data_IF_842964858058
#
_entry.id   IF_842964858058
#
_cell.length_a   1.000
_cell.length_b   1.000
_cell.length_c   1.000
_cell.angle_alpha   90.00
_cell.angle_beta   90.00
_cell.angle_gamma   90.00
#
_symmetry.space_group_name_H-M   'P 1'
#
loop_
_entity.id
_entity.type
_entity.pdbx_description
1 polymer ?
#
# COMPACT_ATOMS: atom_id res chain seq x y z
N UNK A 1 -2.14 6.20 26.83
CA UNK A 1 -2.21 7.97 26.91
C UNK A 1 -3.79 8.43 25.69
N UNK A 2 -4.46 9.78 26.26
CA UNK A 2 -5.74 10.02 25.42
C UNK A 2 -4.84 10.22 24.31
N UNK A 3 -5.58 9.70 23.39
CA UNK A 3 -5.67 9.38 21.99
C UNK A 3 -6.01 10.84 21.25
N UNK A 4 -4.82 11.82 21.09
CA UNK A 4 -5.73 13.21 20.10
C UNK A 4 -6.91 12.98 19.36
N UNK A 5 -7.96 13.65 19.31
CA UNK A 5 -8.70 13.17 18.34
C UNK A 5 -8.60 13.74 17.08
N UNK A 6 -8.60 12.51 15.99
CA UNK A 6 -8.18 12.86 14.91
C UNK A 6 -9.15 13.81 14.28
N UNK A 7 -8.80 15.09 13.59
CA UNK A 7 -9.89 16.09 12.94
C UNK A 7 -9.75 15.61 11.62
N UNK A 8 -10.02 14.56 11.22
CA UNK A 8 -10.14 14.25 9.60
C UNK A 8 -11.64 14.02 9.05
N UNK A 9 -12.78 13.76 9.89
CA UNK A 9 -14.24 14.39 9.57
C UNK A 9 -14.64 14.64 8.34
N UNK A 10 -14.76 14.16 7.56
CA UNK A 10 -14.88 14.57 5.92
C UNK A 10 -13.80 14.55 5.21
N UNK A 11 -12.64 14.50 5.17
CA UNK A 11 -11.48 14.06 4.79
C UNK A 11 -11.42 13.51 3.75
N UNK A 12 -10.72 13.22 2.60
CA UNK A 12 -10.26 12.40 1.37
C UNK A 12 -8.96 11.75 1.91
N UNK A 13 -9.02 10.48 1.65
CA UNK A 13 -7.83 9.91 1.38
C UNK A 13 -7.36 8.90 0.34
N UNK A 14 -6.79 10.03 -0.73
CA UNK A 14 -5.85 9.85 -1.91
C UNK A 14 -5.05 9.79 -2.05
N UNK A 15 -3.81 9.93 -1.34
CA UNK A 15 -2.01 10.01 -1.03
C UNK A 15 -1.72 10.44 -0.23
N UNK A 16 -0.68 9.95 0.29
CA UNK A 16 -0.18 9.80 1.44
C UNK A 16 0.64 11.75 1.91
N UNK A 17 0.77 12.31 0.96
CA UNK A 17 0.80 13.53 1.13
C UNK A 17 -0.20 14.46 1.25
N UNK A 18 -1.38 14.43 1.28
CA UNK A 18 -2.48 14.69 1.76
C UNK A 18 -2.10 14.56 3.32
N UNK A 19 -1.24 14.47 4.00
CA UNK A 19 -1.39 13.97 5.48
C UNK A 19 -0.37 14.76 6.05
N UNK A 20 -0.32 15.03 7.41
CA UNK A 20 0.88 15.21 8.10
C UNK A 20 1.43 14.08 9.16
N UNK A 21 2.65 13.99 9.26
CA UNK A 21 3.05 12.83 10.04
C UNK A 21 2.17 12.39 11.51
N UNK A 22 1.24 13.31 11.96
CA UNK A 22 0.67 12.85 12.92
C UNK A 22 -0.35 12.41 12.49
N UNK A 23 -1.13 13.05 11.89
CA UNK A 23 -2.47 12.37 10.90
C UNK A 23 -2.09 11.13 11.02
N UNK A 24 -0.68 10.89 10.16
CA UNK A 24 -0.80 9.25 9.59
C UNK A 24 0.06 8.64 10.90
N UNK A 25 0.12 8.77 11.13
CA UNK A 25 0.40 7.98 12.69
C UNK A 25 -0.95 7.87 13.51
N UNK A 26 -1.68 9.21 14.13
CA UNK A 26 -2.87 8.48 14.68
C UNK A 26 -3.73 8.15 13.46
N UNK A 27 -3.81 7.23 12.69
CA UNK A 27 -4.67 7.07 12.20
C UNK A 27 -3.87 5.10 12.10
N UNK A 28 -2.53 5.02 12.46
CA UNK A 28 -1.94 3.81 12.54
C UNK A 28 -1.55 3.39 13.95
N UNK A 29 -2.25 4.22 15.03
CA UNK A 29 -2.51 4.23 16.25
C UNK A 29 -3.82 3.62 16.43
N UNK A 30 -4.69 4.25 15.67
CA UNK A 30 -6.38 3.89 15.49
C UNK A 30 -6.60 2.58 15.09
N UNK A 31 -6.04 2.11 14.07
CA UNK A 31 -5.77 0.81 13.50
C UNK A 31 -5.24 -0.02 14.53
N UNK A 32 -4.40 -0.12 15.46
CA UNK A 32 -4.34 -0.87 16.29
C UNK A 32 -4.87 -1.04 17.17
N UNK A 33 -5.81 0.15 17.61
CA UNK A 33 -7.05 0.38 19.06
C UNK A 33 -8.03 -0.78 18.43
N UNK A 34 -8.35 -0.25 17.17
CA UNK A 34 -9.14 -1.65 16.80
C UNK A 34 -9.33 -2.76 16.53
N UNK A 35 -7.53 -2.92 15.70
CA UNK A 35 -7.56 -3.94 15.88
C UNK A 35 -7.78 -4.99 16.99
N UNK A 36 -6.73 -4.59 18.04
CA UNK A 36 -7.08 -4.95 19.75
C UNK A 36 -8.40 -5.27 20.11
N UNK A 37 -9.50 -3.96 19.84
CA UNK A 37 -10.83 -4.56 20.72
C UNK A 37 -11.51 -5.43 19.59
N UNK A 38 -11.45 -5.60 18.28
CA UNK A 38 -11.62 -6.69 17.56
C UNK A 38 -11.61 -7.91 18.17
N UNK A 39 -10.33 -8.20 18.31
CA UNK A 39 -9.28 -9.32 18.85
C UNK A 39 -10.01 -9.76 20.55
N UNK A 40 -10.55 -8.49 21.12
CA UNK A 40 -10.56 -8.94 22.46
C UNK A 40 -12.30 -8.94 22.19
N UNK A 41 -13.00 -8.86 21.22
CA UNK A 41 -14.15 -8.67 21.21
C UNK A 41 -15.24 -7.45 21.46
N UNK A 42 -14.53 -6.89 21.78
CA UNK A 42 -15.19 -5.23 22.57
C UNK A 42 -15.37 -4.16 21.50
N UNK A 43 -15.13 -4.64 20.22
CA UNK A 43 -15.03 -3.25 19.00
C UNK A 43 -16.67 -3.35 19.37
N UNK A 44 -16.58 -1.31 19.03
CA UNK A 44 -17.62 -0.41 19.24
C UNK A 44 -17.95 -0.18 17.52
N UNK A 45 -19.58 -0.41 17.45
CA UNK A 45 -19.55 0.15 15.65
C UNK A 45 -19.72 1.46 15.87
N UNK A 46 -19.03 2.55 14.71
CA UNK A 46 -19.06 3.45 15.40
C UNK A 46 -19.68 4.55 13.49
N UNK A 47 -19.65 3.13 12.56
CA UNK A 47 -20.59 3.98 11.51
C UNK A 47 -21.89 3.07 11.04
N UNK A 48 -22.80 3.21 12.42
CA UNK A 48 -23.82 2.39 12.17
C UNK A 48 -25.07 3.05 11.14
N UNK A 49 -25.24 2.55 9.96
CA UNK A 49 -26.21 3.23 9.09
C UNK A 49 -25.33 3.63 7.65
N UNK A 50 -24.10 3.86 7.99
CA UNK A 50 -23.74 4.21 6.75
C UNK A 50 -23.21 3.53 5.75
N UNK A 51 -23.16 3.81 3.82
CA UNK A 51 -22.83 3.11 3.13
C UNK A 51 -21.97 3.57 2.25
N UNK A 52 -21.19 2.70 1.78
CA UNK A 52 -20.04 2.65 0.97
C UNK A 52 -19.92 2.40 0.01
N UNK A 53 -19.70 3.00 -1.28
CA UNK A 53 -19.53 2.86 -2.60
C UNK A 53 -18.60 2.15 -3.02
N UNK A 54 -17.81 1.10 -3.70
CA UNK A 54 -16.87 0.07 -4.12
C UNK A 54 -16.61 0.37 -5.25
N UNK A 55 -16.03 1.42 -6.02
CA UNK A 55 -15.64 1.13 -7.84
C UNK A 55 -14.18 0.66 -7.90
N UNK A 56 -14.29 -0.05 -8.54
CA UNK A 56 -12.93 -1.31 -9.37
C UNK A 56 -13.17 -1.01 -10.79
N UNK A 57 -11.82 -0.53 -11.58
CA UNK A 57 -11.87 -0.43 -12.85
C UNK A 57 -10.55 -1.69 -12.76
N UNK A 58 -9.97 -2.22 -11.69
CA UNK A 58 -9.23 -3.63 -12.06
C UNK A 58 -9.60 -4.15 -10.78
N UNK A 59 -9.96 -5.37 -10.84
CA UNK A 59 -9.92 -6.20 -10.14
C UNK A 59 -8.91 -5.80 -8.58
N UNK A 60 -9.58 -6.40 -7.70
CA UNK A 60 -8.86 -7.16 -6.26
C UNK A 60 -9.48 -7.68 -5.10
N UNK A 61 -9.21 -9.17 -4.73
CA UNK A 61 -9.92 -9.81 -3.47
C UNK A 61 -9.16 -8.80 -2.40
N UNK A 62 -8.00 -8.48 -1.99
CA UNK A 62 -7.70 -7.62 -0.91
C UNK A 62 -8.28 -6.35 -0.47
N UNK A 63 -8.29 -5.48 -1.49
CA UNK A 63 -8.81 -4.22 -0.94
C UNK A 63 -9.92 -4.59 -0.73
N UNK A 64 -10.91 -5.15 -1.45
CA UNK A 64 -12.25 -5.35 -2.04
C UNK A 64 -12.72 -5.30 -0.28
N UNK A 65 -12.17 -7.42 0.00
CA UNK A 65 -12.37 -7.74 1.14
C UNK A 65 -12.17 -7.05 2.72
N UNK A 66 -10.43 -6.49 2.62
CA UNK A 66 -10.72 -5.19 3.11
C UNK A 66 -11.63 -4.06 3.71
N UNK A 67 -12.20 -3.40 2.84
CA UNK A 67 -12.98 -2.57 2.83
C UNK A 67 -14.46 -2.84 3.08
N UNK A 68 -14.82 -3.89 2.41
CA UNK A 68 -16.53 -4.75 3.32
C UNK A 68 -16.48 -5.18 4.32
N UNK A 69 -14.88 -6.14 4.58
CA UNK A 69 -14.99 -6.28 6.44
C UNK A 69 -14.81 -5.02 7.20
N UNK A 70 -13.89 -4.06 6.76
CA UNK A 70 -14.08 -2.95 7.93
C UNK A 70 -14.84 -2.21 8.29
N UNK A 71 -16.11 -1.94 6.83
CA UNK A 71 -17.48 -1.62 6.88
C UNK A 71 -18.33 -1.89 7.60
N UNK A 72 -18.27 -3.74 7.43
CA UNK A 72 -19.51 -4.70 7.74
C UNK A 72 -18.78 -4.28 10.05
N UNK A 73 -17.75 -4.17 10.48
CA UNK A 73 -17.43 -4.76 11.51
C UNK A 73 -18.05 -3.23 12.00
N UNK A 74 -18.33 -2.30 11.42
CA UNK A 74 -18.20 -0.83 12.21
C UNK A 74 -19.67 -0.34 11.41
N UNK A 75 -20.58 -1.40 11.28
CA UNK A 75 -22.00 -1.41 11.23
C UNK A 75 -22.68 -0.81 9.90
N UNK A 76 -21.28 -0.62 9.09
CA UNK A 76 -21.24 -0.02 7.65
C UNK A 76 -22.13 -0.65 6.44
N UNK A 77 -22.47 -0.63 5.31
CA UNK A 77 -23.31 -1.71 4.18
C UNK A 77 -22.37 -0.98 3.32
N UNK A 78 -21.57 -1.81 2.38
CA UNK A 78 -20.98 -1.53 1.09
C UNK A 78 -21.89 -1.88 0.17
N UNK A 79 -21.59 -1.58 -1.40
CA UNK A 79 -22.36 -1.90 -2.35
C UNK A 79 -20.73 -1.88 -3.57
N UNK A 80 -20.95 -2.97 -4.13
CA UNK A 80 -19.38 -3.56 -5.14
C UNK A 80 -20.08 -2.85 -6.56
N UNK A 81 -19.07 -1.91 -7.05
CA UNK A 81 -19.40 -1.31 -8.76
C UNK A 81 -18.15 -1.77 -9.53
N UNK A 82 -18.25 -3.52 -9.93
CA UNK A 82 -17.40 -3.73 -10.76
C UNK A 82 -17.82 -3.18 -12.19
N UNK A 83 -15.89 -3.58 -12.75
CA UNK A 83 -15.39 -3.13 -14.38
C UNK A 83 -16.86 -3.25 -15.34
N UNK A 84 -17.51 -4.55 -15.08
CA UNK A 84 -18.45 -4.63 -16.24
C UNK A 84 -20.18 -3.86 -16.10
N UNK A 85 -20.27 -3.24 -14.36
CA UNK A 85 -21.37 -3.23 -13.84
C UNK A 85 -21.30 -1.51 -14.01
N UNK A 86 -20.47 -0.79 -14.13
CA UNK A 86 -19.77 0.44 -13.91
C UNK A 86 -20.07 1.36 -15.27
N UNK A 87 -20.75 2.43 -15.46
CA UNK A 87 -20.99 3.48 -16.51
C UNK A 87 -19.58 3.92 -16.35
N UNK A 88 -18.69 4.30 -15.81
CA UNK A 88 -17.81 5.57 -15.26
C UNK A 88 -16.79 5.49 -16.36
N UNK A 89 -16.75 6.49 -17.23
CA UNK A 89 -16.07 6.69 -18.60
C UNK A 89 -16.12 6.66 -19.48
N UNK A 90 -17.52 5.38 -19.54
CA UNK A 90 -17.82 4.96 -20.87
C UNK A 90 -19.42 6.18 -21.23
N UNK A 91 -20.26 6.28 -20.77
CA UNK A 91 -21.97 7.37 -21.07
C UNK A 91 -21.54 8.09 -19.78
N UNK A 92 -21.18 7.56 -18.99
CA UNK A 92 -21.49 8.78 -17.66
C UNK A 92 -19.57 9.52 -17.25
N UNK A 93 -19.55 10.86 -17.57
CA UNK A 93 -18.53 11.40 -17.17
C UNK A 93 -18.12 10.88 -15.13
N UNK A 94 -16.88 10.60 -15.30
CA UNK A 94 -16.17 10.61 -13.47
C UNK A 94 -16.90 11.75 -12.52
N UNK A 95 -17.24 12.88 -13.05
CA UNK A 95 -17.61 13.78 -12.70
C UNK A 95 -19.15 13.47 -12.50
N UNK A 96 -19.91 13.83 -13.28
CA UNK A 96 -21.73 13.30 -13.52
C UNK A 96 -21.82 11.69 -12.36
N UNK A 97 -21.08 11.02 -12.34
CA UNK A 97 -20.89 9.46 -11.44
C UNK A 97 -20.79 9.98 -9.99
N UNK A 98 -19.47 11.38 -9.66
CA UNK A 98 -19.09 11.37 -8.34
C UNK A 98 -20.64 11.85 -7.63
N UNK A 99 -21.06 12.72 -8.54
CA UNK A 99 -22.57 13.75 -7.78
C UNK A 99 -23.56 12.78 -7.82
N UNK A 100 -23.58 12.36 -8.34
CA UNK A 100 -24.87 11.04 -8.09
C UNK A 100 -24.53 10.22 -7.10
N UNK A 101 -23.35 9.45 -7.15
CA UNK A 101 -23.09 8.75 -5.67
C UNK A 101 -23.28 9.65 -4.21
N UNK A 102 -22.27 10.37 -4.52
CA UNK A 102 -22.04 11.34 -3.50
C UNK A 102 -23.53 11.55 -2.76
N UNK A 103 -24.89 11.46 -3.28
CA UNK A 103 -26.34 11.75 -3.10
C UNK A 103 -26.40 10.49 -2.07
N UNK A 104 -25.95 9.20 -2.68
CA UNK A 104 -26.76 7.78 -1.93
C UNK A 104 -26.02 7.35 -1.05
N UNK A 105 -24.26 7.80 -1.21
CA UNK A 105 -23.25 6.61 0.08
C UNK A 105 -22.96 8.12 0.73
N UNK A 106 -22.67 7.74 1.89
CA UNK A 106 -21.81 8.32 2.36
C UNK A 106 -20.13 8.29 2.25
N UNK A 107 -19.63 7.60 1.50
CA UNK A 107 -18.48 7.79 0.93
C UNK A 107 -18.35 6.57 -0.20
N UNK A 108 -16.79 7.10 -0.82
CA UNK A 108 -16.72 6.53 -2.32
C UNK A 108 -15.02 6.12 -1.87
N UNK A 109 -15.17 4.69 -2.18
CA UNK A 109 -13.71 4.15 -2.66
C UNK A 109 -13.65 3.88 -3.82
N UNK A 110 -12.58 4.40 -4.72
CA UNK A 110 -12.38 3.92 -5.63
C UNK A 110 -10.65 2.72 -6.22
N UNK A 111 -10.95 1.80 -7.09
CA UNK A 111 -9.42 1.21 -7.58
C UNK A 111 -9.68 1.53 -8.81
N UNK A 112 -8.07 2.12 -9.20
CA UNK A 112 -8.33 1.98 -10.82
C UNK A 112 -6.98 2.41 -10.85
N UNK A 113 -6.55 2.75 -12.18
CA UNK A 113 -4.93 3.00 -12.67
C UNK A 113 -5.05 4.81 -13.00
N UNK A 114 -6.01 5.69 -12.68
CA UNK A 114 -5.71 6.96 -12.73
C UNK A 114 -5.80 7.91 -11.62
N UNK A 115 -4.86 8.53 -11.13
CA UNK A 115 -4.64 9.54 -9.97
C UNK A 115 -5.63 10.65 -10.24
N UNK A 116 -5.82 11.07 -11.28
CA UNK A 116 -6.79 12.23 -11.56
C UNK A 116 -7.70 11.81 -11.59
N UNK A 117 -8.24 10.59 -12.34
CA UNK A 117 -10.35 10.16 -12.17
C UNK A 117 -10.47 10.42 -10.30
N UNK A 118 -9.54 9.60 -9.07
CA UNK A 118 -10.01 9.26 -7.86
C UNK A 118 -9.88 11.04 -7.18
N UNK A 119 -8.84 11.77 -7.64
CA UNK A 119 -8.83 13.22 -7.03
C UNK A 119 -10.16 14.06 -7.66
N UNK A 120 -10.46 13.21 -9.52
CA UNK A 120 -12.05 14.35 -9.75
C UNK A 120 -13.47 13.61 -9.09
N UNK A 121 -13.01 12.64 -8.69
CA UNK A 121 -14.23 12.20 -8.02
C UNK A 121 -14.22 12.39 -6.34
N UNK A 122 -12.79 13.41 -6.12
CA UNK A 122 -13.22 13.52 -4.35
C UNK A 122 -13.52 15.13 -4.59
N UNK A 123 -13.31 15.76 -5.22
CA UNK A 123 -13.50 17.28 -6.08
C UNK A 123 -14.96 17.54 -6.39
N UNK A 124 -16.04 16.18 -6.93
CA UNK A 124 -17.14 16.68 -7.37
C UNK A 124 -18.61 15.70 -5.86
N UNK A 125 -17.78 14.63 -5.28
CA UNK A 125 -18.83 13.27 -4.52
C UNK A 125 -19.18 14.52 -3.41
N UNK A 126 -18.82 15.64 -3.04
CA UNK A 126 -19.19 15.80 -1.81
C UNK A 126 -19.14 14.83 -0.20
N UNK A 127 -18.39 14.20 -0.84
CA UNK A 127 -18.47 12.86 0.38
C UNK A 127 -16.75 12.37 0.54
N UNK A 128 -16.43 11.97 1.42
CA UNK A 128 -15.04 11.17 1.95
C UNK A 128 -14.57 10.47 0.81
N UNK A 129 -13.86 10.22 -0.05
CA UNK A 129 -13.18 9.20 -1.65
C UNK A 129 -12.25 8.89 -0.67
N UNK A 130 -11.91 7.85 -1.17
CA UNK A 130 -10.84 6.55 -0.61
C UNK A 130 -10.10 6.15 -1.45
N UNK A 131 -8.68 6.23 -1.69
CA UNK A 131 -7.65 5.87 -3.04
C UNK A 131 -7.60 4.43 -2.57
N UNK A 132 -8.16 3.16 -3.01
CA UNK A 132 -7.42 1.72 -2.93
C UNK A 132 -6.85 1.72 -3.80
N UNK A 133 -6.20 2.01 -4.51
CA UNK A 133 -4.59 2.00 -4.78
C UNK A 133 -5.27 2.66 -6.80
N UNK A 134 -4.23 3.12 -6.92
CA UNK A 134 -3.58 4.18 -8.73
C UNK A 134 -2.29 3.97 -8.80
N UNK A 135 -1.81 4.03 -10.28
CA UNK A 135 -0.81 3.96 -10.57
C UNK A 135 0.24 4.61 -9.95
N UNK A 136 -0.34 5.85 -9.23
CA UNK A 136 0.52 6.66 -8.68
C UNK A 136 0.80 6.56 -7.25
N UNK A 137 -0.14 6.17 -6.65
CA UNK A 137 -0.28 6.00 -4.86
C UNK A 137 -0.91 4.72 -4.57
N UNK A 138 -0.29 4.47 -3.50
CA UNK A 138 -1.27 3.46 -2.67
C UNK A 138 -1.49 3.35 -0.94
N UNK A 139 -2.02 4.31 -0.49
CA UNK A 139 -1.80 5.31 0.90
C UNK A 139 -2.57 4.42 1.63
N UNK A 140 -3.40 3.49 1.21
CA UNK A 140 -4.36 2.03 2.13
C UNK A 140 -3.28 1.11 2.47
N UNK A 141 -2.23 0.85 1.57
CA UNK A 141 -0.78 -0.05 1.81
C UNK A 141 0.16 0.60 2.90
N UNK A 142 0.79 1.55 2.99
CA UNK A 142 1.15 2.06 3.76
C UNK A 142 1.31 2.45 4.57
N UNK A 143 -0.36 2.37 4.75
CA UNK A 143 -1.12 2.74 6.54
C UNK A 143 -0.82 0.93 7.35
N UNK A 144 -0.48 -0.35 6.56
CA UNK A 144 -1.09 -1.39 7.30
C UNK A 144 0.47 -2.28 7.04
N UNK A 145 1.54 -1.60 6.40
CA UNK A 145 2.75 -1.63 6.16
C UNK A 145 3.59 -1.23 7.37
N UNK A 146 3.11 0.32 7.62
CA UNK A 146 3.84 1.05 8.94
C UNK A 146 3.28 0.36 10.05
N UNK A 147 1.82 0.09 9.93
CA UNK A 147 1.50 -0.83 11.31
C UNK A 147 2.06 -1.81 11.47
N UNK A 148 1.71 -2.90 9.87
CA UNK A 148 2.66 -4.16 10.52
C UNK A 148 4.74 -3.71 11.24
N UNK A 149 5.28 -2.56 10.93
CA UNK A 149 6.26 -2.46 11.05
C UNK A 149 6.28 -2.46 12.56
N UNK A 150 5.46 -1.20 12.84
CA UNK A 150 5.26 -1.06 14.57
C UNK A 150 4.75 -2.34 15.70
N UNK A 151 4.73 -3.72 14.52
CA UNK A 151 3.92 -4.97 15.50
C UNK A 151 5.49 -5.88 15.72
N UNK A 152 6.33 -5.55 14.06
CA UNK A 152 7.71 -6.54 14.03
C UNK A 152 9.20 -5.53 15.33
N UNK A 153 8.52 -4.67 15.43
CA UNK A 153 10.03 -3.45 15.75
C UNK A 153 9.64 -2.87 17.20
N UNK A 154 10.45 -3.50 17.82
CA UNK A 154 10.68 -2.55 19.30
C UNK A 154 11.02 -0.58 19.20
N UNK A 155 11.31 -0.61 17.77
CA UNK A 155 12.12 0.44 17.58
C UNK A 155 10.99 1.52 17.33
N UNK A 156 11.37 2.92 17.62
CA UNK A 156 10.18 3.94 17.17
C UNK A 156 10.04 3.92 15.63
N UNK A 157 9.07 4.57 14.75
CA UNK A 157 8.95 5.03 13.18
C UNK A 157 10.16 5.71 12.89
N UNK A 158 11.12 6.41 13.73
CA UNK A 158 11.95 7.63 12.65
C UNK A 158 13.16 6.45 13.14
N UNK A 159 13.28 5.47 14.26
CA UNK A 159 14.20 4.47 14.33
C UNK A 159 14.47 3.30 13.22
N UNK A 160 13.65 3.26 12.44
CA UNK A 160 13.13 2.21 11.63
C UNK A 160 13.98 2.30 10.46
N UNK A 161 14.74 1.66 9.82
CA UNK A 161 15.34 1.23 8.77
C UNK A 161 14.45 0.10 7.46
N UNK A 162 13.78 0.68 6.23
CA UNK A 162 14.04 -0.38 5.55
C UNK A 162 14.65 -0.15 3.91
N UNK A 163 14.30 -0.73 3.03
CA UNK A 163 15.23 -0.97 1.96
C UNK A 163 14.02 -2.01 0.96
N UNK A 164 13.48 -0.84 -0.38
CA UNK A 164 12.24 -1.28 -0.88
C UNK A 164 13.15 -1.58 -2.46
N UNK A 165 13.27 -3.01 -2.79
CA UNK A 165 13.74 -3.89 -4.07
C UNK A 165 12.84 -4.32 -5.04
N UNK A 166 13.36 -3.74 -6.18
CA UNK A 166 12.77 -4.07 -7.40
C UNK A 166 12.08 -2.83 -8.32
N UNK A 167 10.92 -2.29 -9.39
CA UNK A 167 10.55 -1.66 -9.59
C UNK A 167 10.09 -0.07 -8.51
N UNK A 168 10.47 1.07 -8.75
CA UNK A 168 10.37 1.80 -7.66
C UNK A 168 9.41 3.07 -8.79
N UNK A 169 9.12 2.90 -10.10
CA UNK A 169 8.47 4.10 -10.94
C UNK A 169 7.20 4.22 -10.52
N UNK A 170 6.47 3.14 -9.73
CA UNK A 170 4.95 3.27 -10.11
C UNK A 170 4.48 3.63 -8.27
N UNK A 171 3.64 3.26 -7.78
CA UNK A 171 2.48 3.61 -6.67
C UNK A 171 3.66 2.88 -5.62
N UNK A 172 4.15 1.85 -5.21
CA UNK A 172 4.65 1.45 -4.13
C UNK A 172 5.92 2.24 -4.22
N UNK A 173 7.08 2.56 -4.89
CA UNK A 173 8.25 3.03 -4.91
C UNK A 173 8.00 4.48 -3.86
N UNK A 174 6.64 5.04 -5.12
CA UNK A 174 6.39 6.61 -4.80
C UNK A 174 5.91 6.44 -2.90
N UNK A 175 5.12 5.13 -2.84
CA UNK A 175 4.01 5.68 -1.58
C UNK A 175 5.29 5.17 -0.30
N UNK A 176 6.09 4.33 -0.32
CA UNK A 176 7.42 4.02 0.15
C UNK A 176 8.05 5.29 0.74
N UNK A 177 8.51 5.45 -0.63
CA UNK A 177 9.65 7.12 -0.22
C UNK A 177 8.66 8.15 0.06
N UNK A 178 7.87 8.55 -0.42
CA UNK A 178 7.38 9.28 0.53
C UNK A 178 6.51 8.91 2.35
N UNK A 179 6.61 8.14 2.79
CA UNK A 179 5.60 7.64 3.61
C UNK A 179 6.59 7.63 4.77
N UNK A 180 8.33 7.35 4.37
CA UNK A 180 9.39 6.68 4.73
C UNK A 180 9.90 8.16 5.04
N UNK A 181 10.20 9.35 3.88
CA UNK A 181 10.60 10.55 4.13
C UNK A 181 9.33 11.36 4.96
N UNK A 182 7.76 11.39 4.77
CA UNK A 182 6.74 11.62 6.12
C UNK A 182 7.05 11.25 7.50
N UNK A 183 7.61 10.58 7.86
CA UNK A 183 7.31 9.35 9.25
C UNK A 183 8.61 9.86 9.62
N UNK A 184 9.85 10.02 9.29
CA UNK A 184 11.32 10.08 9.62
C UNK A 184 12.24 9.20 10.18
N UNK A 185 11.91 8.22 8.53
CA UNK A 185 12.40 6.78 8.92
C UNK A 185 13.64 7.19 8.01
N UNK A 186 14.34 5.67 7.88
CA UNK A 186 15.86 5.40 6.77
C UNK A 186 15.07 4.75 5.88
N UNK A 187 14.57 5.43 4.18
CA UNK A 187 14.51 4.89 3.83
C UNK A 187 15.15 4.84 2.60
N UNK A 188 15.17 3.36 1.98
CA UNK A 188 16.07 3.28 0.39
C UNK A 188 15.38 2.76 -0.37
N UNK A 189 15.79 3.32 -1.57
CA UNK A 189 15.10 2.09 -2.74
C UNK A 189 16.22 1.75 -3.46
N UNK A 190 15.98 0.36 -4.07
CA UNK A 190 17.49 -0.21 -4.49
C UNK A 190 16.71 -0.76 -5.36
N UNK A 191 17.69 -0.27 -6.66
CA UNK A 191 16.64 -0.29 -8.50
C UNK A 191 17.57 0.34 -9.13
N UNK A 192 17.77 -0.72 -10.52
CA UNK A 192 18.52 -0.06 -11.40
C UNK A 192 18.27 1.54 -11.33
N UNK A 193 18.98 2.42 -12.20
CA UNK A 193 18.39 3.96 -11.97
C UNK A 193 17.35 4.36 -12.59
N UNK A 194 17.10 3.44 -13.62
CA UNK A 194 15.84 3.88 -14.79
C UNK A 194 14.64 3.23 -14.19
N UNK A 195 14.79 2.57 -13.03
CA UNK A 195 13.64 2.20 -12.25
C UNK A 195 13.43 2.74 -10.81
N UNK A 196 13.60 3.79 -10.53
CA UNK A 196 13.69 4.57 -9.60
C UNK A 196 12.64 5.50 -9.48
N UNK A 197 12.10 6.22 -8.33
CA UNK A 197 10.64 7.13 -8.55
C UNK A 197 11.00 8.02 -9.37
N UNK A 198 10.11 8.77 -10.00
CA UNK A 198 9.91 10.24 -11.06
C UNK A 198 10.49 11.18 -9.63
N UNK A 199 11.88 12.29 -10.81
CA UNK A 199 12.40 13.03 -9.82
C UNK A 199 11.82 14.24 -9.26
N UNK A 200 10.56 14.51 -9.66
CA UNK A 200 9.23 15.04 -8.81
C UNK A 200 8.88 14.37 -7.44
N UNK A 201 9.23 13.11 -7.45
CA UNK A 201 8.41 12.63 -6.28
C UNK A 201 9.93 12.24 -5.02
N UNK A 202 10.93 12.12 -6.05
CA UNK A 202 12.19 12.44 -5.01
C UNK A 202 12.40 14.02 -4.31
N UNK A 203 12.29 14.28 -5.47
CA UNK A 203 12.49 15.90 -4.55
C UNK A 203 11.15 16.26 -3.43
N UNK A 204 10.20 16.18 -3.58
CA UNK A 204 9.03 16.08 -2.97
C UNK A 204 9.47 15.13 -1.41
N UNK A 205 9.94 13.79 -1.30
CA UNK A 205 10.50 13.75 -0.50
C UNK A 205 11.40 13.56 0.68
N UNK A 206 12.49 14.64 -0.39
CA UNK A 206 13.62 15.16 0.41
C UNK A 206 13.08 16.44 0.74
N UNK A 207 12.44 17.29 0.57
CA UNK A 207 11.21 18.32 1.21
C UNK A 207 10.58 17.72 2.91
N UNK A 208 10.05 16.72 2.70
CA UNK A 208 9.65 16.02 3.87
C UNK A 208 11.05 16.04 4.70
N UNK A 209 11.97 15.06 4.39
CA UNK A 209 12.75 14.58 4.85
C UNK A 209 13.76 15.73 5.68
N UNK A 210 13.58 17.02 5.46
CA UNK A 210 14.43 18.10 5.67
C UNK A 210 13.45 18.71 7.06
N UNK A 211 12.26 18.52 7.24
CA UNK A 211 11.46 18.61 8.26
C UNK A 211 11.60 17.84 8.95
N UNK A 212 11.38 16.31 8.68
CA UNK A 212 10.92 15.23 9.24
C UNK A 212 12.20 14.82 10.06
N UNK A 213 13.43 14.79 9.60
CA UNK A 213 14.64 13.76 9.69
C UNK A 213 15.18 12.94 9.12
N UNK A 214 14.17 11.84 8.55
CA UNK A 214 14.37 11.15 7.35
C UNK A 214 15.56 10.78 6.78
N UNK A 215 15.92 10.09 6.68
CA UNK A 215 17.07 9.80 5.19
C UNK A 215 16.48 8.99 4.28
N UNK A 216 17.27 9.15 2.95
CA UNK A 216 16.78 9.16 1.45
C UNK A 216 18.05 8.43 0.72
N UNK A 217 17.99 7.12 0.78
CA UNK A 217 18.90 6.66 -0.13
C UNK A 217 18.80 6.06 -0.83
N UNK A 218 18.99 6.51 -2.38
CA UNK A 218 18.66 5.62 -3.70
C UNK A 218 19.71 4.69 -4.32
N UNK A 219 20.14 3.85 -4.79
CA UNK A 219 21.35 2.96 -4.97
C UNK A 219 21.04 1.72 -5.78
N UNK A 220 21.82 1.27 -6.75
CA UNK A 220 21.73 0.24 -7.69
C UNK A 220 22.33 -1.13 -7.04
N UNK A 221 23.30 -0.86 -5.48
CA UNK A 221 23.94 -1.83 -5.06
C UNK A 221 23.15 -2.07 -3.82
N UNK A 222 22.84 -3.45 -3.86
CA UNK A 222 22.08 -4.25 -3.42
C UNK A 222 22.74 -4.37 -1.62
N UNK A 223 23.84 -5.34 -1.64
CA UNK A 223 24.56 -5.15 -0.41
C UNK A 223 24.64 -3.93 0.36
N UNK A 224 24.99 -2.23 -0.28
CA UNK A 224 24.65 -1.01 0.24
C UNK A 224 23.72 -0.76 0.84
N UNK A 225 22.67 -1.12 -0.04
CA UNK A 225 21.50 -0.70 0.44
C UNK A 225 20.22 -1.58 1.49
N UNK A 226 20.56 -3.00 1.45
CA UNK A 226 19.92 -3.47 2.44
C UNK A 226 20.72 -3.26 3.97
N UNK A 227 21.98 -3.54 3.93
CA UNK A 227 22.91 -3.24 4.97
C UNK A 227 21.89 -2.42 6.30
N UNK A 228 21.70 -3.29 7.71
CA UNK A 228 21.17 -3.08 8.76
C UNK A 228 19.62 -2.68 9.03
N UNK A 229 19.34 -2.87 7.69
CA UNK A 229 18.14 -2.98 7.12
C UNK A 229 16.89 -3.59 7.96
N UNK A 230 16.28 -2.93 8.69
CA UNK A 230 14.52 -3.62 9.80
C UNK A 230 13.61 -4.28 9.05
N UNK A 231 13.51 -4.20 7.69
CA UNK A 231 12.73 -4.38 7.02
C UNK A 231 13.18 -4.46 5.60
N UNK A 232 12.57 -5.90 4.59
CA UNK A 232 13.18 -5.93 2.98
C UNK A 232 11.47 -5.68 2.39
N UNK A 233 11.31 -4.93 1.73
CA UNK A 233 10.10 -4.98 1.07
C UNK A 233 10.44 -5.13 -0.69
N UNK A 234 9.42 -5.55 -1.19
CA UNK A 234 9.00 -5.57 -3.03
C UNK A 234 7.95 -5.82 -3.05
N UNK A 235 7.75 -5.58 -4.44
CA UNK A 235 6.30 -5.72 -5.13
C UNK A 235 6.82 -6.26 -6.50
N UNK A 236 5.54 -6.80 -7.39
CA UNK A 236 5.53 -7.76 -8.48
C UNK A 236 6.55 -6.37 -9.50
N UNK A 237 7.15 -7.17 -9.74
CA UNK A 237 7.90 -6.18 -11.42
C UNK A 237 7.35 -6.30 -12.56
N UNK A 238 6.11 -6.43 -12.92
CA UNK A 238 5.18 -6.47 -13.36
C UNK A 238 3.49 -6.49 -12.87
N UNK A 239 2.86 -5.58 -13.77
CA UNK A 239 1.36 -5.45 -13.09
C UNK A 239 0.98 -6.45 -13.97
N UNK A 240 -0.39 -6.90 -13.43
CA UNK A 240 -1.69 -7.38 -14.08
C UNK A 240 -1.96 -6.25 -15.11
N UNK A 241 -2.02 -7.47 -16.48
CA UNK A 241 -2.74 -6.24 -17.71
C UNK A 241 -1.35 -6.02 -18.60
N UNK A 242 -0.27 -5.99 -18.35
CA UNK A 242 1.14 -5.77 -18.70
C UNK A 242 1.31 -6.76 -20.01
N UNK A 243 1.87 -5.91 -21.27
CA UNK A 243 2.31 -6.94 -22.48
C UNK A 243 3.44 -7.72 -21.82
N UNK A 244 3.01 -8.88 -22.55
CA UNK A 244 4.03 -10.22 -22.30
C UNK A 244 5.65 -9.71 -22.92
N UNK A 245 5.28 -8.66 -23.45
CA UNK A 245 6.55 -7.93 -24.39
C UNK A 245 7.59 -7.39 -23.34
N UNK A 246 7.03 -6.74 -21.91
CA UNK A 246 7.89 -6.11 -21.16
C UNK A 246 8.38 -6.81 -20.45
N UNK A 247 7.77 -8.04 -20.05
CA UNK A 247 8.44 -9.23 -19.28
C UNK A 247 9.97 -9.11 -19.00
N UNK A 248 9.91 -9.82 -20.20
CA UNK A 248 11.50 -10.00 -20.53
C UNK A 248 12.84 -9.50 -20.47
N UNK A 249 12.56 -8.14 -20.38
CA UNK A 249 13.38 -6.60 -19.93
C UNK A 249 13.32 -6.93 -18.80
N UNK A 250 11.75 -6.61 -17.94
CA UNK A 250 11.77 -6.20 -16.53
C UNK A 250 12.84 -7.66 -16.13
N UNK A 251 12.51 -8.16 -16.02
CA UNK A 251 13.51 -10.04 -15.50
C UNK A 251 14.82 -9.55 -15.35
N UNK A 252 15.28 -9.29 -16.95
CA UNK A 252 16.39 -8.90 -17.04
C UNK A 252 16.99 -8.11 -15.89
N UNK A 253 16.33 -6.88 -16.20
CA UNK A 253 16.86 -5.67 -15.28
C UNK A 253 16.66 -5.95 -13.95
N UNK A 254 15.48 -6.97 -13.83
CA UNK A 254 15.21 -7.06 -11.58
C UNK A 254 15.65 -7.88 -10.86
N UNK A 255 16.22 -9.24 -12.18
CA UNK A 255 16.94 -10.43 -11.77
C UNK A 255 17.87 -10.21 -10.13
N UNK A 256 18.83 -9.08 -10.63
CA UNK A 256 19.69 -8.84 -9.49
C UNK A 256 19.15 -8.65 -8.17
N UNK A 257 17.69 -8.15 -7.99
CA UNK A 257 17.37 -7.22 -7.02
C UNK A 257 16.15 -7.72 -6.53
N UNK A 258 15.71 -9.71 -6.77
CA UNK A 258 15.05 -10.66 -5.92
C UNK A 258 15.39 -10.52 -4.61
N UNK A 259 14.85 -10.61 -3.75
CA UNK A 259 14.84 -11.07 -2.34
C UNK A 259 14.89 -12.13 -2.35
N UNK A 260 15.90 -12.56 -2.24
CA UNK A 260 16.81 -14.19 -1.27
C UNK A 260 16.93 -14.12 -0.34
N UNK A 261 17.38 -15.43 -0.04
CA UNK A 261 17.78 -15.29 1.72
C UNK A 261 18.63 -14.94 1.67
N UNK A 262 20.05 -14.92 0.75
CA UNK A 262 21.39 -13.67 0.40
C UNK A 262 21.30 -12.45 0.71
N UNK A 263 19.96 -11.75 0.36
CA UNK A 263 19.69 -10.39 0.32
C UNK A 263 19.60 -10.43 1.78
N UNK A 264 18.82 -11.35 2.40
CA UNK A 264 18.05 -11.01 4.18
C UNK A 264 19.84 -11.25 4.80
N UNK A 265 20.44 -11.67 4.15
CA UNK A 265 21.71 -12.08 5.46
C UNK A 265 22.86 -11.05 5.23
N UNK A 266 22.66 -10.32 4.27
CA UNK A 266 23.52 -8.86 3.39
C UNK A 266 23.19 -7.92 4.60
N UNK A 267 21.68 -8.14 4.86
CA UNK A 267 21.58 -6.95 5.90
C UNK A 267 22.13 -6.95 7.10
N UNK A 268 22.45 -8.11 7.82
CA UNK A 268 23.16 -8.25 8.92
C UNK A 268 22.52 -8.66 10.19
N UNK A 269 21.11 -8.06 9.74
CA UNK A 269 20.13 -8.17 10.91
C UNK A 269 19.97 -9.88 11.07
N UNK A 270 20.01 -10.21 12.21
CA UNK A 270 19.38 -11.29 12.02
C UNK A 270 17.03 -11.31 12.69
N UNK A 271 16.80 -10.49 12.64
CA UNK A 271 15.28 -10.03 13.06
C UNK A 271 15.22 -9.71 11.64
N UNK A 272 15.43 -9.25 10.56
CA UNK A 272 14.93 -8.96 9.34
C UNK A 272 13.67 -9.12 9.24
N UNK A 273 12.90 -8.67 8.76
CA UNK A 273 11.28 -8.75 8.35
C UNK A 273 11.19 -8.61 6.74
N UNK A 274 10.35 -9.44 6.33
CA UNK A 274 10.28 -9.01 4.64
C UNK A 274 8.47 -9.13 4.29
N UNK A 275 8.43 -8.07 3.78
CA UNK A 275 6.95 -7.49 3.03
C UNK A 275 6.70 -7.69 2.10
N UNK A 276 5.62 -7.61 0.88
CA UNK A 276 5.00 -7.84 0.04
C UNK A 276 3.70 -7.59 -0.04
N UNK A 277 3.09 -6.42 -0.55
CA UNK A 277 1.67 -6.31 -0.48
C UNK A 277 0.91 -7.53 -1.45
N UNK A 278 0.88 -8.22 -2.18
CA UNK A 278 0.54 -9.44 -2.67
C UNK A 278 -0.10 -8.80 -3.84
N UNK A 279 -0.31 -9.76 -5.04
CA UNK A 279 0.11 -11.28 -4.99
C UNK A 279 1.97 -11.39 -5.29
N UNK A 280 2.17 -12.36 -5.25
CA UNK A 280 3.90 -12.82 -5.38
C UNK A 280 4.15 -13.73 -5.92
N UNK A 281 5.57 -13.26 -6.86
CA UNK A 281 5.33 -14.79 -7.82
C UNK A 281 6.94 -15.38 -7.32
N UNK A 282 6.67 -16.15 -6.04
CA UNK A 282 7.45 -16.96 -5.11
C UNK A 282 7.48 -18.37 -5.93
N UNK A 283 6.41 -19.07 -6.40
CA UNK A 283 6.44 -20.42 -6.77
C UNK A 283 5.67 -20.86 -8.23
N UNK A 284 5.47 -21.72 -8.34
CA UNK A 284 4.95 -22.25 -9.70
C UNK A 284 3.40 -22.82 -9.29
N UNK A 285 2.59 -22.11 -8.08
CA UNK A 285 1.23 -22.82 -7.57
C UNK A 285 0.03 -21.71 -8.64
N UNK A 286 0.51 -21.05 -9.55
CA UNK A 286 0.12 -20.09 -9.86
C UNK A 286 -0.07 -20.17 -11.59
N UNK A 287 -0.99 -19.94 -12.14
CA UNK A 287 -1.02 -19.93 -13.71
C UNK A 287 -0.10 -19.62 -14.34
N UNK A 288 -0.31 -18.02 -13.66
CA UNK A 288 0.98 -16.82 -13.70
C UNK A 288 2.42 -17.25 -13.97
N UNK A 289 2.60 -18.16 -12.73
CA UNK A 289 3.87 -18.23 -12.19
C UNK A 289 4.78 -19.96 -13.40
N UNK A 290 3.35 -20.50 -13.47
CA UNK A 290 3.38 -21.56 -14.61
C UNK A 290 4.15 -21.28 -16.17
N UNK A 291 3.35 -19.93 -16.72
CA UNK A 291 3.18 -19.19 -17.59
C UNK A 291 5.01 -18.82 -17.87
N UNK A 292 5.56 -17.93 -16.72
CA UNK A 292 6.70 -17.54 -16.38
C UNK A 292 7.85 -18.36 -16.71
N UNK A 293 7.94 -19.77 -15.65
CA UNK A 293 8.58 -21.01 -15.78
C UNK A 293 8.50 -21.24 -17.18
N UNK A 294 7.56 -21.72 -17.86
CA UNK A 294 7.77 -22.01 -19.37
C UNK A 294 8.59 -21.18 -20.61
N UNK A 295 8.54 -20.01 -20.07
CA UNK A 295 9.06 -18.87 -20.91
C UNK A 295 9.97 -18.37 -20.71
N UNK A 296 10.60 -18.25 -18.93
CA UNK A 296 11.87 -17.90 -18.47
C UNK A 296 12.73 -18.77 -18.22
N UNK A 297 12.16 -20.07 -17.27
CA UNK A 297 12.74 -21.07 -16.71
C UNK A 297 12.85 -20.71 -15.55
N UNK A 298 12.18 -19.88 -14.93
CA UNK A 298 12.31 -19.14 -13.47
C UNK A 298 10.86 -19.62 -12.50
N UNK A 299 11.48 -20.06 -11.74
CA UNK A 299 10.52 -20.73 -10.56
C UNK A 299 10.05 -19.92 -9.56
N UNK A 300 10.03 -18.58 -9.48
CA UNK A 300 10.09 -17.33 -8.96
C UNK A 300 10.70 -16.15 -9.90
N UNK A 301 10.51 -14.71 -9.32
CA UNK A 301 10.77 -13.43 -9.55
C UNK A 301 10.91 -12.69 -8.42
N UNK A 302 10.61 -11.80 -7.93
CA UNK A 302 10.38 -10.46 -7.40
C UNK A 302 10.89 -11.46 -5.74
N UNK A 303 10.77 -12.05 -5.61
CA UNK A 303 11.10 -12.89 -3.79
C UNK A 303 11.42 -14.95 -4.49
N UNK A 304 12.16 -15.33 -3.61
CA UNK A 304 11.91 -16.79 -4.09
C UNK A 304 11.15 -17.32 -2.91
N UNK A 305 11.05 -18.29 -2.82
CA UNK A 305 10.07 -19.30 -1.95
C UNK A 305 10.39 -19.72 -0.75
N UNK A 306 11.66 -19.55 -0.74
CA UNK A 306 12.24 -19.91 0.16
C UNK A 306 12.38 -18.62 1.52
N UNK A 307 12.75 -17.47 0.98
CA UNK A 307 11.96 -15.91 1.88
C UNK A 307 10.51 -16.14 2.39
N UNK A 308 9.60 -16.06 1.49
CA UNK A 308 7.90 -16.23 1.82
C UNK A 308 7.75 -17.42 2.01
N UNK A 309 8.44 -18.12 2.54
CA UNK A 309 7.59 -19.28 3.74
C UNK A 309 8.64 -19.30 4.82
N UNK A 310 9.11 -18.00 4.54
CA UNK A 310 10.49 -18.29 6.27
C UNK A 310 9.80 -17.61 7.64
N UNK A 311 10.40 -17.51 8.35
CA UNK A 311 10.08 -16.95 9.74
C UNK A 311 9.95 -15.09 9.70
N UNK A 312 11.45 -14.41 8.49
CA UNK A 312 11.30 -13.66 8.27
C UNK A 312 10.15 -13.29 7.47
N UNK A 313 9.36 -13.41 6.81
CA UNK A 313 8.07 -13.11 6.23
C UNK A 313 6.82 -12.97 7.17
N UNK A 314 6.42 -11.64 7.11
CA UNK A 314 5.28 -11.32 8.00
C UNK A 314 4.12 -10.51 6.34
N UNK A 315 4.11 -10.97 5.78
CA UNK A 315 3.10 -10.54 4.60
C UNK A 315 1.71 -11.24 4.65
N UNK A 316 1.63 -11.81 5.36
CA UNK A 316 -0.24 -12.23 5.75
C UNK A 316 -0.20 -11.69 7.18
N UNK A 317 0.27 -10.90 7.96
CA UNK A 317 0.08 -9.53 8.73
C UNK A 317 0.28 -8.59 8.20
N UNK A 318 0.91 -8.27 7.56
CA UNK A 318 0.81 -6.80 6.46
C UNK A 318 -0.74 -6.95 5.88
N UNK A 319 -1.11 -8.31 5.14
CA UNK A 319 -2.58 -8.54 4.71
C UNK A 319 -3.66 -8.67 5.73
N UNK A 320 -3.50 -8.91 6.74
CA UNK A 320 -4.26 -8.67 7.86
C UNK A 320 -4.74 -7.31 8.09
N UNK A 321 -3.57 -6.82 8.28
CA UNK A 321 -3.32 -5.16 8.33
C UNK A 321 -4.10 -4.08 7.92
N UNK A 322 -4.20 -4.28 6.63
CA UNK A 322 -5.24 -3.81 5.27
C UNK A 322 -6.66 -3.52 6.17
N UNK A 323 -7.25 -4.76 6.61
CA UNK A 323 -8.60 -4.67 6.96
C UNK A 323 -8.55 -3.60 8.10
N UNK A 324 -7.78 -3.48 9.47
CA UNK A 324 -7.59 -2.39 10.24
C UNK A 324 -7.15 -1.29 10.03
N UNK A 325 -6.39 -0.85 9.16
CA UNK A 325 -6.29 0.78 9.07
C UNK A 325 -6.99 1.24 7.90
N UNK A 326 -7.33 0.46 6.97
CA UNK A 326 -9.16 0.80 6.41
C UNK A 326 -9.95 1.38 7.32
N UNK A 327 -10.25 0.48 8.13
CA UNK A 327 -11.03 0.66 9.16
C UNK A 327 -11.21 1.98 10.00
N UNK A 328 -9.96 2.06 10.43
CA UNK A 328 -9.04 3.49 11.38
C UNK A 328 -9.43 4.50 10.27
N UNK A 329 -9.28 4.60 9.10
CA UNK A 329 -9.69 5.74 8.15
C UNK A 329 -10.93 5.55 7.80
N UNK A 330 -11.90 4.75 7.44
CA UNK A 330 -13.59 4.84 7.24
C UNK A 330 -14.09 5.57 8.83
N UNK A 331 -13.45 5.08 9.88
CA UNK A 331 -14.00 5.70 11.07
C UNK A 331 -13.32 7.18 11.55
N UNK A 332 -12.00 7.36 11.21
CA UNK A 332 -11.91 8.49 11.57
C UNK A 332 -12.34 9.94 10.29
N UNK A 333 -12.62 9.75 9.50
CA UNK A 333 -13.55 10.21 8.18
C UNK A 333 -14.90 10.71 7.89
N UNK A 334 -15.79 9.26 8.62
CA UNK A 334 -17.37 9.27 8.52
C UNK A 334 -18.23 9.29 9.76
N UNK A 335 -17.13 8.99 11.14
CA UNK A 335 -17.84 9.22 12.36
C UNK A 335 -18.52 10.17 12.64
#
# INVERSE_FOLDING_TARGET
MATVPLALTGRHFLKELDFTAQEFRGLVELAAELKAAKRAGTETRHLQGRNIALIFEKTSTRTRCAFEVAAADQGASTTYLDPSGSQIGHKESVKDTARVLGRMFDGIEYRGDSQQKVEELAAFAGVPVYNGLTDDWHPTQMLADVLTMTEHSDKPLDGITFAYLGDARFNMGNSYLVTGALLGMDVRIVAPKTYWPAQEVVDRARELAESSGARITLTEAVDEGVRGADFVVTDVWVSMGEPKEVWAERIEALAPYAVTMDVLRATGNPDVKFLHCLPAFHDLGTKVGQEIFEAHGLDSLEVTDEVFESAHSVVFDEAENRLHTIKAVLVATLA
#
